data_IF_723186575769
#
_entry.id   IF_723186575769
#
_cell.length_a   1.000
_cell.length_b   1.000
_cell.length_c   1.000
_cell.angle_alpha   90.00
_cell.angle_beta   90.00
_cell.angle_gamma   90.00
#
_symmetry.space_group_name_H-M   'P 1'
#
loop_
_entity.id
_entity.type
_entity.pdbx_description
1 polymer ?
#
# COMPACT_ATOMS: atom_id res chain seq x y z
N UNK A 1 -37.73 3.27 -23.62
CA UNK A 1 -36.87 3.80 -24.18
C UNK A 1 -35.54 4.23 -23.23
N UNK A 2 -34.99 2.87 -23.33
CA UNK A 2 -33.17 2.80 -22.76
C UNK A 2 -32.53 3.71 -23.56
N UNK A 3 -32.00 4.61 -22.74
CA UNK A 3 -30.78 5.34 -22.97
C UNK A 3 -29.62 4.11 -22.67
N UNK A 4 -29.67 3.41 -23.38
CA UNK A 4 -28.46 3.11 -23.71
C UNK A 4 -26.88 3.99 -23.99
N UNK A 5 -26.30 4.44 -23.15
CA UNK A 5 -25.23 5.26 -22.96
C UNK A 5 -23.99 5.00 -23.91
N UNK A 6 -23.85 5.58 -24.84
CA UNK A 6 -22.63 5.33 -25.97
C UNK A 6 -21.34 4.84 -24.33
N UNK A 7 -21.17 3.79 -24.89
CA UNK A 7 -19.34 3.48 -24.37
C UNK A 7 -18.71 3.96 -25.95
N UNK A 8 -18.17 5.11 -25.79
CA UNK A 8 -17.13 6.08 -26.29
C UNK A 8 -15.75 5.21 -26.50
N UNK A 9 -15.30 4.41 -27.27
CA UNK A 9 -14.07 3.90 -27.41
C UNK A 9 -13.35 5.00 -27.12
N UNK A 10 -12.46 4.71 -26.13
CA UNK A 10 -11.37 5.50 -25.87
C UNK A 10 -10.09 5.05 -26.71
N UNK A 11 -10.32 5.71 -28.28
CA UNK A 11 -9.19 5.27 -28.82
C UNK A 11 -7.84 5.19 -28.56
N UNK A 12 -6.93 6.61 -28.11
CA UNK A 12 -6.40 6.85 -27.87
C UNK A 12 -6.10 7.98 -26.44
N UNK A 13 -5.01 8.02 -25.55
CA UNK A 13 -4.68 8.83 -24.55
C UNK A 13 -3.47 8.10 -23.46
N UNK A 14 -3.59 8.92 -22.78
CA UNK A 14 -2.40 8.58 -21.49
C UNK A 14 -2.92 8.68 -20.15
N UNK A 15 -2.73 8.20 -19.45
CA UNK A 15 -2.70 8.08 -18.24
C UNK A 15 -1.82 8.29 -17.13
N UNK A 16 -1.46 8.99 -16.19
CA UNK A 16 -0.42 9.45 -15.38
C UNK A 16 -0.56 8.95 -14.32
N UNK A 17 -0.17 8.06 -13.83
CA UNK A 17 -0.36 7.56 -12.40
C UNK A 17 0.56 7.52 -11.04
N UNK A 18 0.48 8.05 -10.23
CA UNK A 18 1.28 8.20 -8.96
C UNK A 18 1.37 6.59 -7.99
N UNK A 19 2.16 6.35 -7.69
CA UNK A 19 2.26 5.13 -6.57
C UNK A 19 3.50 5.35 -5.78
N UNK A 20 2.98 4.34 -4.52
CA UNK A 20 3.96 4.21 -3.81
C UNK A 20 4.57 2.75 -3.85
N UNK A 21 5.44 2.35 -3.42
CA UNK A 21 6.51 0.83 -3.52
C UNK A 21 5.04 -0.01 -3.12
N UNK A 22 4.53 -0.68 -1.99
CA UNK A 22 3.66 -1.65 -2.24
C UNK A 22 1.98 -1.59 -3.18
N UNK A 23 1.86 -0.92 -3.13
CA UNK A 23 0.67 -0.80 -4.27
C UNK A 23 1.20 -0.85 -5.71
N UNK A 24 2.60 -0.21 -5.79
CA UNK A 24 3.51 -0.60 -7.34
C UNK A 24 3.84 -2.51 -7.38
N UNK A 25 3.81 -2.86 -6.53
CA UNK A 25 4.19 -4.53 -6.57
C UNK A 25 2.86 -4.93 -6.23
N UNK A 26 1.72 -4.67 -5.28
CA UNK A 26 1.19 -5.67 -4.80
C UNK A 26 -0.59 -5.97 -5.90
N UNK A 27 -0.72 -4.02 -6.58
CA UNK A 27 -2.27 -3.70 -7.11
C UNK A 27 -1.84 -3.88 -8.36
N UNK A 28 -0.57 -2.55 -8.62
CA UNK A 28 -0.86 -2.13 -10.06
C UNK A 28 -0.29 -3.05 -11.03
N UNK A 29 0.12 -4.35 -11.07
CA UNK A 29 0.67 -4.94 -12.25
C UNK A 29 -0.81 -5.46 -13.06
N UNK A 30 -1.23 -6.07 -11.44
CA UNK A 30 -2.87 -6.65 -12.20
C UNK A 30 -3.69 -5.21 -12.37
N UNK A 31 -3.64 -4.34 -12.08
CA UNK A 31 -4.97 -3.56 -12.52
C UNK A 31 -4.04 -2.74 -14.01
N UNK A 32 -2.99 -2.27 -14.18
CA UNK A 32 -2.28 -2.41 -15.54
C UNK A 32 -2.75 -3.76 -16.76
N UNK A 33 -2.53 -4.71 -16.23
CA UNK A 33 -2.81 -5.73 -16.96
C UNK A 33 -4.48 -5.52 -17.38
N UNK A 34 -5.49 -5.47 -16.30
CA UNK A 34 -6.93 -5.43 -16.88
C UNK A 34 -6.95 -3.98 -17.27
N UNK A 35 -6.56 -3.09 -17.26
CA UNK A 35 -6.45 -1.61 -18.00
C UNK A 35 -6.01 -1.76 -19.22
N UNK A 36 -4.69 -2.16 -19.72
CA UNK A 36 -4.62 -2.63 -21.41
C UNK A 36 -5.13 -3.31 -21.69
N UNK A 37 -5.67 -4.49 -21.27
CA UNK A 37 -6.53 -5.77 -21.89
C UNK A 37 -8.07 -4.70 -22.11
N UNK A 38 -8.46 -3.64 -21.56
CA UNK A 38 -10.01 -3.21 -22.29
C UNK A 38 -9.69 -2.04 -22.82
N UNK A 39 -8.58 -1.89 -22.73
CA UNK A 39 -8.49 -0.15 -23.40
C UNK A 39 -6.69 0.30 -23.91
N UNK A 40 -6.37 -0.70 -25.17
CA UNK A 40 -5.57 -1.20 -25.68
C UNK A 40 -4.35 0.15 -26.05
N UNK A 41 -5.40 1.21 -26.78
CA UNK A 41 -4.81 2.48 -26.89
C UNK A 41 -4.80 3.70 -26.45
N UNK A 42 -4.80 3.05 -24.85
CA UNK A 42 -4.32 4.22 -23.73
C UNK A 42 -3.01 3.65 -23.50
N UNK A 43 -2.09 4.73 -23.24
CA UNK A 43 -0.62 4.24 -22.09
C UNK A 43 -0.92 5.08 -20.74
N UNK A 44 -0.31 3.97 -20.11
CA UNK A 44 -0.10 4.41 -18.63
C UNK A 44 1.59 4.76 -18.58
N UNK A 45 1.07 6.00 -17.97
CA UNK A 45 2.69 6.57 -17.33
C UNK A 45 2.84 6.14 -15.59
N UNK A 46 3.78 5.70 -14.90
CA UNK A 46 3.71 5.82 -13.89
C UNK A 46 5.12 6.36 -13.37
N UNK A 47 4.69 7.28 -11.74
CA UNK A 47 6.07 7.50 -11.28
C UNK A 47 5.58 6.90 -10.11
N UNK A 48 6.79 6.00 -9.17
CA UNK A 48 6.81 5.63 -7.40
C UNK A 48 7.76 6.45 -6.93
N UNK A 49 6.81 7.05 -6.13
CA UNK A 49 7.37 7.70 -4.63
C UNK A 49 6.66 7.48 -3.19
N UNK A 50 7.86 6.95 -2.62
CA UNK A 50 6.93 6.87 -0.95
C UNK A 50 7.04 7.86 -0.23
N UNK A 51 7.10 9.45 -0.89
CA UNK A 51 6.97 10.23 0.19
C UNK A 51 4.90 10.55 -0.26
N UNK A 52 4.49 10.65 0.53
CA UNK A 52 3.31 10.70 0.73
C UNK A 52 3.08 12.51 0.50
N UNK A 53 3.61 13.22 0.87
CA UNK A 53 3.72 14.56 0.65
C UNK A 53 3.75 14.95 -1.08
N UNK A 54 4.96 14.20 -1.48
CA UNK A 54 4.97 14.35 -2.90
C UNK A 54 4.20 13.94 -3.90
N UNK A 55 3.61 12.57 -3.22
CA UNK A 55 2.80 11.87 -4.47
C UNK A 55 1.13 13.17 -3.91
N UNK A 56 1.16 13.29 -3.05
CA UNK A 56 -0.33 14.41 -2.89
C UNK A 56 -0.26 15.59 -3.73
N UNK A 57 1.37 16.63 -3.79
CA UNK A 57 1.63 17.52 -4.18
C UNK A 57 1.65 17.38 -6.10
N UNK A 58 1.85 16.06 -6.45
CA UNK A 58 2.24 15.64 -7.79
C UNK A 58 0.74 15.74 -8.38
N UNK A 59 -0.66 15.07 -7.40
CA UNK A 59 -1.75 14.77 -7.53
C UNK A 59 -2.11 16.52 -7.99
N UNK A 60 -1.97 17.53 -6.53
CA UNK A 60 -2.47 18.86 -6.46
C UNK A 60 -2.15 19.97 -7.59
N UNK A 61 -0.86 19.64 -8.42
CA UNK A 61 0.14 20.45 -9.28
C UNK A 61 -0.71 19.80 -10.22
N UNK A 62 -1.40 18.53 -11.01
CA UNK A 62 -1.69 17.87 -12.20
C UNK A 62 -0.90 17.20 -12.45
N UNK A 63 0.29 17.09 -12.05
CA UNK A 63 1.64 16.55 -12.70
C UNK A 63 1.27 15.09 -12.88
N UNK A 64 0.59 14.40 -12.28
CA UNK A 64 -0.55 13.06 -11.84
C UNK A 64 -1.34 12.85 -12.28
N UNK A 65 -2.63 12.00 -12.92
CA UNK A 65 -3.83 12.60 -13.20
C UNK A 65 -4.63 11.71 -12.29
N UNK A 66 -3.79 10.79 -11.75
CA UNK A 66 -4.57 10.29 -10.16
C UNK A 66 -3.45 9.18 -9.50
N UNK A 67 -3.57 8.49 -8.32
CA UNK A 67 -2.34 7.89 -7.77
C UNK A 67 -2.76 7.17 -6.77
N UNK A 68 -2.14 6.50 -6.00
CA UNK A 68 -2.66 5.68 -4.87
C UNK A 68 -2.16 6.91 -3.87
N UNK A 69 -2.87 6.94 -2.45
CA UNK A 69 -2.56 7.59 -1.30
C UNK A 69 -3.03 6.57 -0.04
N UNK A 70 -2.64 7.36 1.19
CA UNK A 70 -3.35 6.85 2.40
C UNK A 70 -3.66 8.23 3.42
N UNK A 71 -5.15 7.86 3.62
CA UNK A 71 -5.31 8.56 4.00
C UNK A 71 -5.20 8.96 5.42
N UNK A 72 -5.41 9.62 6.38
CA UNK A 72 -5.55 10.88 5.81
C UNK A 72 -4.81 11.97 4.96
N UNK A 73 -5.07 13.05 4.49
CA UNK A 73 -4.75 13.71 3.25
C UNK A 73 -4.27 14.64 3.71
N UNK A 74 -3.22 15.78 3.56
CA UNK A 74 -3.10 16.63 3.77
C UNK A 74 -3.41 17.64 2.69
N UNK A 75 -3.98 17.63 1.53
CA UNK A 75 -4.16 18.09 0.34
C UNK A 75 -5.53 18.21 0.34
N UNK A 76 -6.39 18.96 -0.19
CA UNK A 76 -7.37 18.82 -0.73
C UNK A 76 -7.99 17.95 -1.98
N UNK A 77 -7.82 16.78 -2.00
CA UNK A 77 -8.04 16.00 -3.35
C UNK A 77 -9.08 15.17 -3.01
N UNK A 78 -10.02 14.79 -3.91
CA UNK A 78 -10.62 13.59 -4.31
C UNK A 78 -10.55 12.51 -4.13
N UNK A 79 -10.70 11.63 -2.93
CA UNK A 79 -10.17 10.67 -2.66
C UNK A 79 -11.44 9.13 -2.51
N UNK A 80 -10.89 8.02 -3.21
CA UNK A 80 -11.22 7.39 -3.05
C UNK A 80 -11.08 5.77 -2.82
N UNK A 81 -11.62 5.44 -1.70
CA UNK A 81 -11.35 4.43 -0.46
C UNK A 81 -11.37 3.00 -1.23
N UNK A 82 -10.45 2.73 -1.11
CA UNK A 82 -10.29 1.44 -1.93
C UNK A 82 -10.00 0.21 -0.76
N UNK A 83 -8.53 -0.33 -0.37
CA UNK A 83 -8.45 -0.94 1.27
C UNK A 83 -8.22 -0.51 2.59
N UNK A 84 -8.38 -1.31 3.33
CA UNK A 84 -7.85 -1.36 4.63
C UNK A 84 -6.56 -2.64 4.48
N UNK A 85 -4.91 -1.70 5.23
CA UNK A 85 -3.91 -2.26 4.75
C UNK A 85 -3.69 -2.08 6.75
N UNK A 86 -3.13 -3.80 7.02
CA UNK A 86 -3.25 -3.71 8.55
C UNK A 86 -1.76 -3.38 8.73
N UNK A 87 -0.90 -2.61 9.57
CA UNK A 87 0.39 -2.61 9.87
C UNK A 87 0.63 -3.84 10.91
N UNK A 88 1.79 -4.36 10.53
CA UNK A 88 2.36 -5.67 10.88
C UNK A 88 3.28 -5.76 11.87
N UNK A 89 3.89 -6.51 12.33
CA UNK A 89 5.55 -6.62 12.72
C UNK A 89 5.82 -7.75 12.39
N UNK A 90 6.94 -7.58 12.01
CA UNK A 90 8.35 -8.38 11.08
C UNK A 90 9.15 -8.38 11.64
N UNK A 91 8.95 -10.27 12.05
CA UNK A 91 10.18 -10.40 13.17
C UNK A 91 11.79 -11.48 11.58
N UNK A 92 12.72 -12.05 12.59
CA UNK A 92 12.85 -12.97 11.64
C UNK A 92 12.47 -14.26 12.11
N UNK A 93 12.52 -15.39 11.30
CA UNK A 93 11.80 -16.96 11.14
C UNK A 93 12.01 -17.29 12.38
N UNK A 94 13.23 -17.87 13.08
CA UNK A 94 13.55 -17.87 13.56
C UNK A 94 13.79 -16.95 15.82
N UNK A 95 12.84 -16.06 15.44
CA UNK A 95 12.44 -15.61 16.79
C UNK A 95 12.20 -15.96 18.17
N UNK A 96 11.61 -16.52 18.70
CA UNK A 96 11.28 -16.65 20.28
C UNK A 96 9.83 -16.00 20.31
N UNK A 97 9.56 -15.21 19.87
CA UNK A 97 7.65 -14.77 19.43
C UNK A 97 7.22 -15.20 17.67
N UNK A 98 8.10 -15.72 17.08
CA UNK A 98 7.39 -15.74 15.53
C UNK A 98 6.21 -16.84 15.63
N UNK A 99 6.17 -17.66 16.24
CA UNK A 99 4.86 -18.68 16.65
C UNK A 99 4.00 -17.57 17.72
N UNK A 100 3.47 -16.53 17.95
CA UNK A 100 2.72 -16.13 19.12
C UNK A 100 1.75 -15.37 18.20
N UNK A 101 0.34 -15.21 19.09
CA UNK A 101 -0.61 -14.73 18.45
C UNK A 101 -0.86 -12.79 18.26
N UNK A 102 0.18 -12.25 18.65
CA UNK A 102 0.78 -11.14 18.94
C UNK A 102 1.96 -10.65 19.20
N UNK A 103 2.61 -9.48 18.89
CA UNK A 103 3.95 -8.96 19.10
C UNK A 103 3.49 -7.99 19.90
N UNK A 104 4.15 -8.14 21.67
CA UNK A 104 3.72 -7.15 22.77
C UNK A 104 4.43 -5.98 22.69
N UNK A 105 4.01 -4.87 22.87
CA UNK A 105 4.13 -3.48 23.40
C UNK A 105 5.41 -3.03 24.20
N UNK A 106 5.71 -3.90 25.21
CA UNK A 106 6.83 -3.78 26.15
C UNK A 106 8.04 -4.93 25.42
N UNK A 107 7.28 -5.25 24.22
CA UNK A 107 9.07 -5.91 23.56
C UNK A 107 9.41 -5.08 22.16
N UNK A 108 8.20 -3.93 22.10
CA UNK A 108 8.99 -2.85 21.23
C UNK A 108 9.42 -1.96 21.55
N UNK A 109 9.19 -1.84 22.97
CA UNK A 109 9.96 -0.47 23.44
C UNK A 109 11.73 -1.00 23.60
N UNK A 110 12.07 -2.59 23.92
CA UNK A 110 13.07 -3.33 24.54
C UNK A 110 13.91 -3.36 23.25
N UNK A 111 13.24 -4.22 21.73
CA UNK A 111 13.86 -5.00 20.88
C UNK A 111 14.48 -4.11 20.04
N UNK A 112 15.73 -3.91 19.49
CA UNK A 112 16.28 -3.30 18.51
C UNK A 112 15.26 -3.22 17.23
N UNK A 113 15.17 -2.06 16.76
CA UNK A 113 14.12 -1.56 15.62
C UNK A 113 14.46 -1.14 14.66
N UNK A 114 14.12 -1.40 13.36
CA UNK A 114 14.48 -1.26 12.31
C UNK A 114 13.50 -0.03 11.44
N UNK A 115 13.72 1.23 11.65
CA UNK A 115 12.57 2.55 11.31
C UNK A 115 12.72 2.21 9.74
N UNK A 116 11.60 1.82 8.88
CA UNK A 116 11.34 2.41 7.50
C UNK A 116 11.17 4.25 7.84
N UNK A 117 12.50 4.69 6.72
CA UNK A 117 12.08 6.18 6.89
C UNK A 117 10.87 6.38 5.58
N UNK A 118 9.71 7.05 5.81
CA UNK A 118 9.16 7.71 4.47
C UNK A 118 8.38 9.26 4.86
N UNK A 119 8.80 10.08 4.13
CA UNK A 119 8.23 11.15 4.32
C UNK A 119 8.48 12.02 5.07
N UNK A 120 7.71 13.00 5.41
CA UNK A 120 6.92 13.87 6.80
C UNK A 120 6.33 13.33 7.81
N UNK A 121 5.30 12.49 7.21
CA UNK A 121 4.43 11.66 7.69
C UNK A 121 4.65 10.22 7.65
N UNK A 122 4.32 9.65 8.77
CA UNK A 122 4.73 7.65 9.00
C UNK A 122 3.59 7.80 9.53
N UNK A 123 2.32 7.05 9.07
CA UNK A 123 1.59 6.54 9.71
C UNK A 123 2.05 4.92 11.18
N UNK A 124 3.98 5.13 10.58
CA UNK A 124 3.99 3.70 11.74
C UNK A 124 4.75 4.93 12.83
N UNK A 125 5.18 6.19 12.69
CA UNK A 125 5.15 6.69 14.15
C UNK A 125 4.31 7.21 14.73
N UNK A 126 2.75 7.69 13.71
CA UNK A 126 2.07 7.50 14.20
C UNK A 126 1.05 7.01 15.60
N UNK A 127 1.55 5.73 14.94
CA UNK A 127 1.10 4.42 16.11
C UNK A 127 1.80 4.47 17.24
N UNK A 128 3.42 4.34 16.97
CA UNK A 128 4.16 4.56 18.57
C UNK A 128 3.90 5.41 19.41
N UNK A 129 3.63 6.81 18.43
CA UNK A 129 3.08 7.77 19.58
C UNK A 129 1.77 7.58 20.02
N UNK A 130 0.77 7.05 19.42
CA UNK A 130 -0.47 6.29 20.15
C UNK A 130 -0.29 5.32 20.91
N UNK A 131 0.11 4.34 20.74
CA UNK A 131 0.14 3.19 21.84
C UNK A 131 1.48 3.68 22.86
N UNK A 132 2.29 5.19 23.00
CA UNK A 132 2.80 5.13 24.02
C UNK A 132 4.53 4.61 23.94
N UNK A 133 4.77 4.04 23.26
CA UNK A 133 6.46 3.18 22.75
C UNK A 133 6.93 3.93 22.40
N UNK A 134 8.28 4.22 22.34
CA UNK A 134 9.88 4.70 22.42
C UNK A 134 10.42 3.54 21.72
N UNK A 135 10.56 3.42 20.28
CA UNK A 135 11.04 1.96 19.92
C UNK A 135 12.69 2.29 20.19
N UNK A 136 13.33 1.32 20.39
CA UNK A 136 14.34 1.35 20.56
C UNK A 136 15.62 1.14 18.98
N UNK A 137 15.25 2.31 18.54
CA UNK A 137 16.08 2.69 16.81
C UNK A 137 17.29 2.36 16.91
N UNK A 138 17.87 1.12 15.94
CA UNK A 138 18.88 0.90 15.57
C UNK A 138 19.26 1.17 14.02
N UNK A 139 18.40 0.92 13.29
CA UNK A 139 18.78 1.45 11.98
C UNK A 139 17.15 2.10 11.41
N UNK A 140 18.18 3.00 10.84
CA UNK A 140 16.94 4.19 9.71
C UNK A 140 17.21 4.13 8.28
N UNK A 141 16.35 3.46 7.74
CA UNK A 141 16.31 3.29 5.92
C UNK A 141 15.01 3.44 5.32
N UNK A 142 15.25 4.30 3.80
CA UNK A 142 14.32 4.34 3.13
C UNK A 142 14.25 3.50 2.13
N UNK A 143 14.13 2.14 2.28
CA UNK A 143 14.00 0.64 1.60
C UNK A 143 13.65 -0.18 2.14
N UNK A 144 11.84 -0.61 1.58
CA UNK A 144 11.15 -1.58 2.11
C UNK A 144 12.04 -2.66 2.34
N UNK A 145 12.76 -3.05 1.25
CA UNK A 145 13.48 -4.19 0.88
C UNK A 145 14.66 -4.19 1.26
N UNK A 146 15.21 -3.54 2.01
CA UNK A 146 16.78 -3.10 2.74
C UNK A 146 15.90 -3.47 4.04
N UNK A 147 15.38 -3.03 5.12
CA UNK A 147 14.57 -3.09 6.03
C UNK A 147 13.98 -4.64 6.19
N UNK A 148 13.13 -5.39 5.39
CA UNK A 148 13.27 -6.98 5.24
C UNK A 148 14.35 -7.55 5.14
N UNK A 149 14.90 -7.78 4.62
CA UNK A 149 16.51 -8.48 4.70
C UNK A 149 16.97 -7.98 5.88
N UNK A 150 16.85 -6.97 6.74
CA UNK A 150 18.00 -6.68 7.58
C UNK A 150 17.43 -7.28 8.97
N UNK A 151 16.13 -7.56 9.01
CA UNK A 151 15.09 -8.16 9.73
C UNK A 151 15.37 -9.66 9.57
N UNK A 152 15.50 -10.29 8.39
CA UNK A 152 15.41 -11.63 8.21
C UNK A 152 17.22 -11.81 8.83
N UNK A 153 17.84 -11.39 8.55
CA UNK A 153 19.30 -11.31 9.15
C UNK A 153 19.11 -11.88 10.91
N UNK A 154 18.22 -10.98 11.67
CA UNK A 154 18.17 -11.33 12.63
C UNK A 154 18.59 -9.62 13.29
N UNK A 155 19.12 -8.64 12.43
CA UNK A 155 18.96 -7.33 13.15
C UNK A 155 17.96 -6.61 13.79
N UNK A 156 17.15 -7.00 13.93
CA UNK A 156 16.22 -6.15 14.73
C UNK A 156 14.51 -7.18 13.94
N UNK A 157 13.12 -5.92 14.89
CA UNK A 157 12.59 -6.18 14.11
C UNK A 157 11.88 -4.67 13.54
N UNK A 158 10.70 -4.92 12.58
CA UNK A 158 10.27 -3.70 12.10
C UNK A 158 8.96 -3.67 12.00
N UNK A 159 8.16 -2.32 11.98
CA UNK A 159 6.78 -2.46 11.61
C UNK A 159 6.43 -1.91 10.64
N UNK A 160 5.76 -2.52 9.45
CA UNK A 160 5.79 -2.31 7.97
C UNK A 160 3.82 -2.65 7.40
N UNK A 161 3.71 -1.73 6.64
CA UNK A 161 2.28 -2.33 6.39
C UNK A 161 2.31 -3.88 5.51
N UNK A 162 1.05 -4.73 5.63
CA UNK A 162 0.79 -5.73 5.19
C UNK A 162 0.59 -5.99 3.91
N UNK A 163 0.43 -4.68 3.42
CA UNK A 163 0.57 -4.77 1.67
C UNK A 163 2.06 -5.23 1.07
N UNK A 164 3.29 -4.75 2.11
CA UNK A 164 4.59 -5.41 1.50
C UNK A 164 5.05 -6.39 2.23
N UNK A 165 4.34 -7.07 3.22
CA UNK A 165 4.53 -8.33 3.57
C UNK A 165 4.21 -9.45 2.75
N UNK A 166 3.18 -9.18 2.12
CA UNK A 166 2.46 -10.28 1.35
C UNK A 166 3.20 -10.86 0.06
N UNK A 167 3.77 -11.92 0.22
CA UNK A 167 4.74 -12.93 -0.92
C UNK A 167 5.89 -12.19 -0.89
N UNK A 168 6.48 -11.54 0.50
CA UNK A 168 7.82 -11.23 0.54
C UNK A 168 8.77 -12.75 0.28
N UNK A 169 10.17 -12.10 -0.64
CA UNK A 169 10.87 -13.33 -1.09
C UNK A 169 11.94 -13.59 1.05
N UNK A 170 11.65 -12.47 1.56
CA UNK A 170 12.24 -12.80 3.02
C UNK A 170 11.83 -14.04 3.87
N UNK A 171 12.46 -14.75 4.60
CA UNK A 171 12.12 -15.51 5.54
C UNK A 171 11.74 -14.73 6.89
N UNK A 172 10.32 -14.13 7.15
CA UNK A 172 10.23 -13.54 8.24
C UNK A 172 9.04 -14.05 8.95
N UNK A 173 8.86 -14.10 10.15
CA UNK A 173 7.75 -14.24 10.37
C UNK A 173 6.84 -12.68 10.58
N UNK A 174 5.91 -12.68 10.78
CA UNK A 174 4.60 -11.56 10.61
C UNK A 174 3.96 -12.25 11.78
N UNK A 175 3.67 -11.07 12.78
CA UNK A 175 2.41 -10.97 13.26
C UNK A 175 1.68 -9.56 13.57
N UNK A 176 0.76 -9.54 14.21
CA UNK A 176 -0.08 -8.18 14.43
C UNK A 176 0.64 -7.64 15.92
N UNK A 177 0.60 -6.43 16.31
CA UNK A 177 0.53 -6.02 17.20
C UNK A 177 -0.32 -5.78 17.89
N UNK A 178 0.07 -5.69 19.32
CA UNK A 178 -0.50 -5.80 20.89
C UNK A 178 -2.00 -5.13 20.33
N UNK A 179 -1.49 -3.79 20.04
CA UNK A 179 -3.01 -2.77 19.28
C UNK A 179 -3.16 -2.83 17.90
N UNK A 180 -3.80 -3.36 17.25
CA UNK A 180 -3.71 -3.51 16.11
C UNK A 180 -4.15 -1.99 15.57
N UNK A 181 -3.48 -1.55 14.42
CA UNK A 181 -3.90 -0.28 13.48
C UNK A 181 -3.65 -0.53 12.23
N UNK A 182 -4.78 -0.18 11.42
CA UNK A 182 -4.70 -0.27 10.18
C UNK A 182 -4.64 1.16 9.29
N UNK A 183 -3.88 1.33 8.10
CA UNK A 183 -3.96 2.66 7.28
C UNK A 183 -5.19 2.23 6.06
N UNK A 184 -5.73 3.34 5.83
CA UNK A 184 -6.60 3.22 4.48
C UNK A 184 -5.97 3.50 3.35
N UNK A 185 -6.02 2.73 2.59
CA UNK A 185 -5.18 2.66 1.13
C UNK A 185 -6.46 3.04 -0.03
N UNK A 186 -6.04 4.30 -0.58
CA UNK A 186 -7.30 4.41 -1.64
C UNK A 186 -6.13 5.23 -3.17
N UNK A 187 -7.72 5.80 -3.91
CA UNK A 187 -6.80 6.37 -5.03
C UNK A 187 -7.54 7.71 -4.74
N UNK A 188 -6.72 8.39 -5.47
CA UNK A 188 -6.90 10.47 -5.16
C UNK A 188 -6.58 10.65 -6.75
N UNK A 189 -7.28 11.87 -6.62
CA UNK A 189 -7.15 13.02 -7.82
C UNK A 189 -7.54 14.06 -7.29
N UNK A 190 -7.31 14.99 -8.08
CA UNK A 190 -7.42 16.60 -8.12
C UNK A 190 -8.98 17.16 -8.29
N UNK A 191 -9.58 16.37 -8.83
CA UNK A 191 -10.79 16.80 -9.29
C UNK A 191 -11.72 15.39 -10.34
N UNK A 192 -12.66 15.20 -9.90
CA UNK A 192 -13.55 14.14 -10.35
C UNK A 192 -14.14 14.70 -11.80
N UNK A 193 -14.58 16.07 -11.62
CA UNK A 193 -15.64 16.63 -12.45
C UNK A 193 -14.22 17.03 -14.02
N UNK A 194 -12.94 17.27 -13.24
CA UNK A 194 -11.78 17.48 -14.43
C UNK A 194 -11.25 16.38 -15.21
N UNK A 195 -12.01 15.37 -14.43
CA UNK A 195 -10.93 14.07 -14.81
C UNK A 195 -10.84 13.58 -16.59
N UNK A 196 -10.06 13.10 -17.22
CA UNK A 196 -10.36 12.77 -18.62
C UNK A 196 -11.29 11.35 -18.68
N UNK A 197 -11.47 11.11 -19.87
CA UNK A 197 -12.74 9.59 -19.83
C UNK A 197 -11.47 8.68 -19.76
N UNK A 198 -10.60 8.48 -19.78
CA UNK A 198 -8.92 7.65 -19.41
C UNK A 198 -8.88 7.88 -18.00
N UNK A 199 -9.03 8.86 -17.35
CA UNK A 199 -8.35 8.45 -16.00
C UNK A 199 -9.67 7.65 -15.14
N UNK A 200 -10.89 8.54 -15.88
CA UNK A 200 -12.39 7.74 -15.26
C UNK A 200 -11.99 6.41 -15.11
N UNK A 201 -11.76 5.70 -16.54
CA UNK A 201 -11.94 4.41 -16.91
C UNK A 201 -10.85 3.65 -16.00
N UNK A 202 -9.68 4.59 -15.77
CA UNK A 202 -8.74 3.82 -15.01
C UNK A 202 -9.03 3.66 -13.25
N UNK A 203 -10.03 4.41 -12.75
CA UNK A 203 -10.47 4.49 -11.60
C UNK A 203 -11.27 2.93 -11.53
N UNK A 204 -12.17 3.22 -12.44
CA UNK A 204 -12.97 1.82 -12.38
C UNK A 204 -12.33 0.91 -12.36
N UNK A 205 -11.82 0.30 -13.28
CA UNK A 205 -10.40 -0.52 -13.50
C UNK A 205 -9.77 -0.71 -12.32
N UNK A 206 -9.03 -0.02 -12.08
CA UNK A 206 -8.61 -0.45 -10.31
C UNK A 206 -9.76 -0.36 -9.36
N UNK A 207 -10.41 -0.17 -8.77
CA UNK A 207 -11.70 -0.62 -7.97
C UNK A 207 -12.48 -1.71 -7.99
N UNK A 208 -12.83 -1.98 -9.28
CA UNK A 208 -12.57 -3.54 -9.43
C UNK A 208 -11.87 -4.43 -9.26
N UNK A 209 -10.50 -3.95 -10.18
CA UNK A 209 -9.66 -5.56 -9.37
C UNK A 209 -9.45 -5.84 -8.30
N UNK A 210 -9.40 -4.16 -7.08
CA UNK A 210 -8.77 -4.26 -6.19
C UNK A 210 -10.64 -5.40 -5.48
N UNK A 211 -11.14 -4.86 -5.43
CA UNK A 211 -12.50 -5.78 -4.92
C UNK A 211 -12.31 -7.49 -5.09
N UNK A 212 -12.32 -7.60 -6.50
CA UNK A 212 -12.12 -9.03 -7.17
C UNK A 212 -10.72 -9.80 -6.50
N UNK A 213 -9.73 -9.03 -6.12
CA UNK A 213 -8.77 -9.58 -5.58
C UNK A 213 -8.86 -10.18 -4.25
N UNK A 214 -9.32 -9.16 -3.44
CA UNK A 214 -9.57 -9.51 -1.99
C UNK A 214 -11.07 -10.32 -1.72
N UNK A 215 -11.69 -10.67 -2.40
CA UNK A 215 -13.49 -11.37 -2.86
C UNK A 215 -12.59 -13.05 -2.91
N UNK A 216 -11.96 -13.06 -4.00
CA UNK A 216 -11.36 -14.03 -4.47
C UNK A 216 -10.59 -14.95 -3.04
N UNK A 217 -8.96 -14.05 -2.29
CA UNK A 217 -8.57 -14.20 -0.91
C UNK A 217 -9.61 -14.68 -0.06
N UNK A 218 -10.44 -14.32 -0.15
CA UNK A 218 -11.80 -14.50 1.26
C UNK A 218 -12.23 -15.96 0.44
N UNK A 219 -12.27 -16.43 -0.31
CA UNK A 219 -12.88 -17.79 -0.57
C UNK A 219 -12.00 -18.75 -1.13
N UNK A 220 -10.60 -18.00 -0.77
CA UNK A 220 -9.72 -19.54 -0.98
C UNK A 220 -9.74 -20.00 0.81
N UNK A 221 -9.68 -20.66 1.45
CA UNK A 221 -9.52 -21.19 2.71
C UNK A 221 -7.64 -21.42 2.54
N UNK A 222 -7.55 -20.97 3.34
CA UNK A 222 -5.95 -21.32 3.73
C UNK A 222 -5.62 -22.55 3.68
N UNK A 223 -4.41 -22.88 2.55
CA UNK A 223 -3.57 -24.27 2.66
C UNK A 223 -2.73 -24.20 3.88
N UNK A 224 -2.84 -23.46 4.63
CA UNK A 224 -1.71 -23.35 5.84
C UNK A 224 -1.82 -24.56 6.66
N UNK A 225 -1.19 -26.01 6.46
CA UNK A 225 -1.08 -26.97 6.51
C UNK A 225 -0.82 -27.89 6.34
N UNK A 226 0.30 -28.53 6.49
CA UNK A 226 0.83 -29.62 6.02
C UNK A 226 2.73 -29.69 6.67
N UNK A 227 2.61 -30.69 7.11
CA UNK A 227 4.34 -31.14 8.19
C UNK A 227 5.48 -31.09 7.55
#
# INVERSE_FOLDING_TARGET
RQVMGEVKNLESGTVHVATFTSTAIQWLPGIAKAFSAQHPGIELRITLDDDQDELEEMLWRGDADCGFVVAPLARKLHAIHLRQDPLLVALPIDHPLAGADEFPLARMAVEPYIRLKSGTFSEIDAYFKQVGVEPRMRFNIDSDYAVMSMVSEGLGYSVLPGLILRDTPFPLAVLPPENPIERRVGIALRSMEAASAATRAFLDVAQAWVEQAYEKAALSPTESGRP
#
